data_IF_546020295451
#
_entry.id   IF_546020295451
#
_cell.length_a   1.000
_cell.length_b   1.000
_cell.length_c   1.000
_cell.angle_alpha   90.00
_cell.angle_beta   90.00
_cell.angle_gamma   90.00
#
_symmetry.space_group_name_H-M   'P 1'
#
loop_
_entity.id
_entity.type
_entity.pdbx_description
1 polymer ?
#
# COMPACT_ATOMS: atom_id res chain seq x y z
N UNK A 1 33.27 -27.53 -4.33
CA UNK A 1 32.34 -26.22 -4.51
C UNK A 1 32.93 -24.83 -3.65
N UNK A 2 33.92 -24.25 -4.28
CA UNK A 2 33.93 -23.10 -3.38
C UNK A 2 32.89 -21.89 -2.37
N UNK A 3 33.10 -22.38 -1.46
CA UNK A 3 32.13 -21.79 -0.42
C UNK A 3 31.65 -20.19 -1.27
N UNK A 4 30.10 -20.44 -1.37
CA UNK A 4 29.69 -19.00 -1.65
C UNK A 4 30.01 -17.92 -0.71
N UNK A 5 30.28 -16.83 -1.24
CA UNK A 5 30.93 -15.37 -0.11
C UNK A 5 30.11 -15.08 0.09
N UNK A 6 28.79 -15.43 0.06
CA UNK A 6 27.72 -14.55 1.33
C UNK A 6 27.43 -15.92 2.63
N UNK A 7 27.68 -17.14 2.14
CA UNK A 7 27.78 -18.06 3.07
C UNK A 7 28.62 -17.98 4.06
N UNK A 8 29.59 -17.85 3.77
CA UNK A 8 31.12 -17.01 4.69
C UNK A 8 30.47 -15.91 5.33
N UNK A 9 29.92 -14.82 5.13
CA UNK A 9 29.22 -13.44 5.72
C UNK A 9 28.48 -13.66 6.62
N UNK A 10 27.76 -14.94 6.53
CA UNK A 10 26.91 -15.60 7.68
C UNK A 10 27.08 -16.26 8.68
N UNK A 11 28.18 -17.01 8.46
CA UNK A 11 29.40 -17.56 9.28
C UNK A 11 29.82 -16.69 10.15
N UNK A 12 30.26 -15.08 9.82
CA UNK A 12 30.88 -14.23 10.80
C UNK A 12 30.31 -14.05 11.39
N UNK A 13 28.93 -13.29 10.50
CA UNK A 13 28.05 -12.77 11.79
C UNK A 13 27.13 -13.90 12.45
N UNK A 14 27.89 -15.43 12.82
CA UNK A 14 27.54 -16.10 14.31
C UNK A 14 26.35 -17.18 13.76
N UNK A 15 25.77 -16.98 12.48
CA UNK A 15 24.95 -17.71 12.15
C UNK A 15 24.95 -19.48 11.99
N UNK A 16 23.85 -19.94 12.51
CA UNK A 16 24.39 -22.05 12.74
C UNK A 16 24.40 -22.22 10.91
N UNK A 17 25.57 -22.84 11.07
CA UNK A 17 26.15 -23.62 9.76
C UNK A 17 24.79 -24.71 9.24
N UNK A 18 24.33 -25.50 10.23
CA UNK A 18 22.78 -26.03 9.41
C UNK A 18 21.97 -25.11 8.48
N UNK A 19 21.34 -24.04 9.31
CA UNK A 19 20.40 -23.40 8.54
C UNK A 19 21.30 -23.08 6.88
N UNK A 20 22.57 -22.43 7.37
CA UNK A 20 23.35 -22.04 6.10
C UNK A 20 23.40 -22.74 5.20
N UNK A 21 23.79 -23.88 5.17
CA UNK A 21 23.56 -25.15 4.37
C UNK A 21 21.98 -25.07 3.89
N UNK A 22 21.10 -25.58 4.38
CA UNK A 22 19.80 -25.61 4.11
C UNK A 22 19.33 -24.31 3.52
N UNK A 23 20.04 -23.05 3.37
CA UNK A 23 19.51 -22.27 2.70
C UNK A 23 20.55 -22.11 1.19
N UNK A 24 21.49 -22.37 1.10
CA UNK A 24 22.22 -22.44 -0.04
C UNK A 24 21.64 -23.59 -1.07
N UNK A 25 21.45 -24.62 -0.52
CA UNK A 25 21.05 -25.74 -0.49
C UNK A 25 19.32 -25.61 -1.35
N UNK A 26 18.72 -24.74 -1.05
CA UNK A 26 17.41 -24.33 -1.20
C UNK A 26 17.26 -23.13 -2.54
N UNK A 27 18.37 -22.49 -2.92
CA UNK A 27 19.28 -21.49 -3.91
C UNK A 27 17.97 -21.98 -5.28
N UNK A 28 16.87 -21.02 -5.19
CA UNK A 28 15.65 -21.55 -6.54
C UNK A 28 16.44 -20.85 -7.80
N UNK A 29 15.35 -21.36 -8.75
CA UNK A 29 15.87 -21.12 -10.29
C UNK A 29 14.27 -21.23 -10.52
N UNK A 30 14.20 -20.42 -11.31
CA UNK A 30 13.01 -19.91 -12.25
C UNK A 30 12.84 -20.93 -13.54
N UNK A 31 11.37 -21.18 -14.03
CA UNK A 31 11.62 -22.08 -14.55
C UNK A 31 9.85 -21.56 -15.34
N UNK A 32 9.27 -22.52 -15.62
CA UNK A 32 7.66 -22.53 -16.54
C UNK A 32 6.85 -22.74 -15.67
N UNK A 33 7.10 -24.10 -14.42
CA UNK A 33 5.94 -24.15 -13.58
C UNK A 33 5.96 -23.57 -12.20
N UNK A 34 4.58 -22.60 -12.82
CA UNK A 34 4.27 -22.04 -11.38
C UNK A 34 4.25 -22.92 -9.92
N UNK A 35 3.80 -23.84 -10.00
CA UNK A 35 3.30 -24.74 -8.65
C UNK A 35 4.55 -24.96 -8.33
N UNK A 36 5.57 -25.45 -9.03
CA UNK A 36 6.71 -25.96 -8.02
C UNK A 36 7.79 -24.85 -7.88
N UNK A 37 7.96 -23.81 -8.82
CA UNK A 37 8.72 -22.62 -8.15
C UNK A 37 8.02 -21.70 -7.26
N UNK A 38 6.67 -21.78 -7.05
CA UNK A 38 6.21 -21.30 -5.66
C UNK A 38 6.60 -22.01 -4.63
N UNK A 39 6.54 -23.56 -4.75
CA UNK A 39 6.75 -23.82 -3.28
C UNK A 39 8.27 -23.69 -3.13
N UNK A 40 9.43 -23.69 -4.20
CA UNK A 40 10.50 -23.43 -4.14
C UNK A 40 11.35 -22.31 -3.86
N UNK A 41 10.87 -21.67 -4.40
CA UNK A 41 11.03 -19.60 -4.02
C UNK A 41 10.52 -19.91 -2.04
N UNK A 42 9.50 -20.22 -2.04
CA UNK A 42 9.29 -20.18 -0.51
C UNK A 42 9.61 -20.75 0.74
N UNK A 43 10.68 -21.67 0.15
CA UNK A 43 11.18 -22.36 1.02
C UNK A 43 12.04 -21.60 1.43
N UNK A 44 12.51 -21.39 -0.03
CA UNK A 44 13.82 -20.31 0.28
C UNK A 44 13.81 -18.81 1.00
N UNK A 45 12.50 -18.44 0.97
CA UNK A 45 12.17 -17.25 1.75
C UNK A 45 11.67 -16.95 3.29
N UNK A 46 11.40 -18.60 3.38
CA UNK A 46 11.26 -18.76 4.87
C UNK A 46 12.48 -19.04 5.53
N UNK A 47 13.50 -19.77 4.83
CA UNK A 47 15.06 -19.68 5.35
C UNK A 47 15.41 -18.46 5.44
N UNK A 48 15.74 -17.55 4.39
CA UNK A 48 15.93 -15.98 4.61
C UNK A 48 15.29 -15.50 6.02
N UNK A 49 14.06 -15.23 5.75
CA UNK A 49 13.27 -15.10 7.10
C UNK A 49 14.08 -15.54 8.49
N UNK A 50 13.90 -17.18 8.55
CA UNK A 50 14.45 -17.81 10.06
C UNK A 50 16.05 -17.43 10.19
N UNK A 51 16.79 -17.07 8.81
CA UNK A 51 18.43 -16.60 9.41
C UNK A 51 18.21 -14.58 9.55
N UNK A 52 17.47 -14.11 8.97
CA UNK A 52 16.64 -13.01 9.64
C UNK A 52 16.83 -12.49 11.49
N UNK A 53 15.96 -13.66 11.73
CA UNK A 53 15.23 -13.62 12.77
C UNK A 53 16.11 -14.22 14.00
N UNK A 54 16.98 -14.52 13.55
CA UNK A 54 18.34 -14.98 14.48
C UNK A 54 19.21 -14.00 14.56
N UNK A 55 19.56 -13.15 14.06
CA UNK A 55 20.08 -11.89 13.66
C UNK A 55 19.77 -10.94 15.25
N UNK A 56 20.57 -10.09 16.02
CA UNK A 56 20.33 -9.16 16.79
C UNK A 56 19.00 -7.74 15.90
N UNK A 57 18.15 -7.31 17.11
CA UNK A 57 17.47 -6.20 16.25
C UNK A 57 18.36 -5.03 15.99
N UNK A 58 17.73 -4.72 14.74
CA UNK A 58 18.63 -3.60 14.20
C UNK A 58 19.25 -2.95 14.95
N UNK A 59 18.73 -2.22 16.16
CA UNK A 59 19.75 -0.87 16.66
C UNK A 59 20.81 -1.65 17.32
N UNK A 60 20.85 -3.09 17.71
CA UNK A 60 22.29 -3.54 18.45
C UNK A 60 22.86 -4.26 17.66
N UNK A 61 23.04 -4.49 16.12
CA UNK A 61 23.68 -4.96 15.72
C UNK A 61 24.97 -4.39 15.56
N UNK A 62 25.75 -5.23 15.17
CA UNK A 62 27.32 -5.42 14.92
C UNK A 62 27.82 -4.76 13.73
N UNK A 63 28.44 -4.60 12.92
CA UNK A 63 28.84 -3.94 11.66
C UNK A 63 29.06 -5.25 10.81
N UNK A 64 28.98 -6.65 10.85
CA UNK A 64 29.27 -8.29 10.24
C UNK A 64 27.43 -8.11 10.20
N UNK A 65 27.02 -8.25 11.32
CA UNK A 65 25.42 -8.29 11.56
C UNK A 65 24.77 -7.91 10.61
N UNK A 66 24.92 -6.17 10.16
CA UNK A 66 24.39 -5.27 9.50
C UNK A 66 24.31 -5.92 8.20
N UNK A 67 25.70 -6.05 7.51
CA UNK A 67 26.32 -6.68 6.48
C UNK A 67 25.19 -7.86 5.98
N UNK A 68 25.51 -8.88 7.03
CA UNK A 68 24.48 -10.02 6.83
C UNK A 68 23.11 -10.09 6.65
N UNK A 69 22.83 -9.12 7.59
CA UNK A 69 21.27 -8.45 6.99
C UNK A 69 20.64 -7.92 6.05
N UNK A 70 21.42 -6.71 5.12
CA UNK A 70 21.02 -5.97 4.37
C UNK A 70 21.59 -7.45 3.05
N UNK A 71 22.40 -8.14 2.94
CA UNK A 71 22.95 -9.47 1.91
C UNK A 71 21.42 -9.97 2.14
N UNK A 72 20.93 -10.82 2.96
CA UNK A 72 19.84 -11.64 3.08
C UNK A 72 18.60 -10.58 2.33
N UNK A 73 18.35 -9.39 3.00
CA UNK A 73 17.25 -8.60 2.64
C UNK A 73 17.01 -8.24 1.09
N UNK A 74 18.72 -8.05 0.39
CA UNK A 74 19.09 -7.98 -0.77
C UNK A 74 18.56 -9.27 -1.84
N UNK A 75 19.14 -10.46 -1.44
CA UNK A 75 18.75 -11.67 -2.19
C UNK A 75 17.26 -11.98 -2.09
N UNK A 76 17.03 -11.75 -0.92
CA UNK A 76 15.36 -12.29 -0.67
C UNK A 76 14.59 -10.95 -1.92
N UNK A 77 14.78 -9.96 -2.09
CA UNK A 77 13.82 -9.20 -3.18
C UNK A 77 14.23 -9.45 -4.34
N UNK A 78 16.03 -9.49 -4.95
CA UNK A 78 16.23 -10.19 -5.92
C UNK A 78 15.42 -11.27 -6.35
N UNK A 79 15.51 -12.32 -5.79
CA UNK A 79 14.80 -13.49 -5.70
C UNK A 79 13.01 -13.29 -5.94
N UNK A 80 12.52 -12.32 -5.50
CA UNK A 80 10.98 -12.22 -5.41
C UNK A 80 10.91 -11.51 -6.40
N UNK A 81 11.86 -10.50 -7.38
CA UNK A 81 11.94 -9.73 -8.64
C UNK A 81 11.49 -10.87 -9.55
N UNK A 82 12.72 -11.67 -9.54
CA UNK A 82 12.93 -13.24 -10.42
C UNK A 82 11.79 -13.75 -10.71
N UNK A 83 11.14 -14.04 -9.39
CA UNK A 83 10.11 -15.06 -9.08
C UNK A 83 8.80 -14.28 -10.03
N UNK A 84 8.29 -12.73 -9.31
CA UNK A 84 7.29 -12.00 -10.23
C UNK A 84 7.67 -11.91 -11.39
N UNK A 85 8.26 -11.39 -12.04
CA UNK A 85 8.92 -11.48 -13.74
C UNK A 85 8.55 -12.96 -14.37
N UNK A 86 8.23 -13.78 -13.85
CA UNK A 86 8.00 -15.18 -14.20
C UNK A 86 6.23 -15.31 -14.47
N UNK A 87 5.79 -14.90 -12.87
CA UNK A 87 4.73 -15.66 -12.40
C UNK A 87 3.79 -14.91 -12.05
N UNK A 88 4.25 -13.19 -12.40
CA UNK A 88 2.96 -12.11 -12.06
C UNK A 88 1.44 -12.84 -12.23
N UNK A 89 1.90 -12.99 -13.27
CA UNK A 89 0.40 -13.41 -14.37
C UNK A 89 -0.81 -14.32 -13.45
N UNK A 90 0.11 -15.17 -13.85
CA UNK A 90 -0.40 -16.39 -13.02
C UNK A 90 -1.43 -15.89 -11.41
N UNK A 91 -0.10 -15.49 -10.55
CA UNK A 91 -0.46 -15.14 -9.39
C UNK A 91 -1.81 -13.82 -9.45
N UNK A 92 -1.81 -13.20 -10.66
CA UNK A 92 -3.10 -12.34 -10.66
C UNK A 92 -3.87 -12.78 -10.59
N UNK A 93 -4.02 -13.60 -11.64
CA UNK A 93 -5.50 -14.17 -12.43
C UNK A 93 -5.92 -15.47 -11.13
N UNK A 94 -5.23 -15.86 -10.73
CA UNK A 94 -5.53 -16.83 -8.84
C UNK A 94 -6.30 -15.71 -8.10
N UNK A 95 -5.46 -14.57 -8.28
CA UNK A 95 -6.00 -13.92 -7.04
C UNK A 95 -7.11 -12.86 -7.12
N UNK A 96 -7.28 -12.94 -8.62
CA UNK A 96 -8.71 -12.53 -9.14
C UNK A 96 -9.97 -13.26 -10.05
N UNK A 97 -9.47 -13.92 -9.58
CA UNK A 97 -10.68 -15.31 -10.12
C UNK A 97 -10.55 -14.85 -11.68
N UNK A 98 -9.63 -14.99 -12.53
CA UNK A 98 -9.10 -14.45 -13.90
C UNK A 98 -9.78 -13.15 -14.38
N UNK A 99 -9.65 -11.97 -13.47
CA UNK A 99 -10.10 -10.40 -13.78
C UNK A 99 -11.35 -10.75 -13.15
N UNK A 100 -11.90 -11.23 -13.05
CA UNK A 100 -13.57 -11.53 -12.36
C UNK A 100 -13.79 -10.76 -11.16
N UNK A 101 -12.91 -10.55 -10.61
CA UNK A 101 -13.15 -10.03 -8.89
C UNK A 101 -12.13 -8.50 -8.97
N UNK A 102 -12.66 -7.81 -8.49
CA UNK A 102 -11.50 -6.44 -8.25
C UNK A 102 -11.03 -6.35 -6.57
N UNK A 103 -9.55 -6.50 -6.44
CA UNK A 103 -8.92 -6.55 -5.54
C UNK A 103 -8.52 -5.27 -5.47
N UNK A 104 -8.58 -4.47 -4.14
CA UNK A 104 -7.64 -3.19 -3.96
C UNK A 104 -6.36 -3.47 -3.96
N UNK A 105 -5.40 -2.30 -4.41
CA UNK A 105 -3.69 -2.84 -3.59
C UNK A 105 -3.70 -3.64 -2.83
N UNK A 106 -3.78 -2.89 -1.55
CA UNK A 106 -3.80 -3.57 -0.34
C UNK A 106 -4.20 -4.91 -0.04
N UNK A 107 -5.49 -5.12 -0.27
CA UNK A 107 -5.92 -6.54 -0.40
C UNK A 107 -5.54 -7.67 -1.01
N UNK A 108 -5.04 -6.94 -2.45
CA UNK A 108 -4.52 -8.03 -3.69
C UNK A 108 -2.90 -8.18 -2.58
N UNK A 109 -1.71 -7.38 -2.29
CA UNK A 109 -0.57 -7.51 -1.52
C UNK A 109 -0.73 -8.43 -0.46
N UNK A 110 -1.77 -8.32 0.45
CA UNK A 110 -1.96 -9.14 1.50
C UNK A 110 -2.37 -10.74 0.97
N UNK A 111 -3.01 -10.73 -0.16
CA UNK A 111 -3.79 -11.60 -0.75
C UNK A 111 -3.19 -12.37 -0.95
N UNK A 112 -1.52 -11.80 -1.72
CA UNK A 112 -0.66 -12.61 -2.31
C UNK A 112 0.29 -13.07 -1.38
N UNK A 113 0.37 -12.59 0.00
CA UNK A 113 1.09 -12.82 0.83
C UNK A 113 0.51 -14.55 1.57
N UNK A 114 -0.41 -14.21 1.57
CA UNK A 114 -1.37 -15.71 2.15
C UNK A 114 -1.15 -16.71 0.74
N UNK A 115 -1.51 -16.38 -0.62
CA UNK A 115 -1.14 -17.19 -1.58
C UNK A 115 0.29 -18.48 -2.02
N UNK A 116 1.14 -16.84 -1.21
CA UNK A 116 2.79 -17.80 -1.86
C UNK A 116 3.12 -17.35 -0.46
N UNK A 117 3.22 -17.92 0.13
CA UNK A 117 4.13 -17.73 1.63
C UNK A 117 5.85 -17.30 1.37
N UNK A 118 6.01 -15.97 2.38
CA UNK A 118 7.20 -15.32 2.22
C UNK A 118 7.42 -14.47 1.01
N UNK A 119 6.29 -14.44 -0.27
CA UNK A 119 6.20 -12.99 -1.45
C UNK A 119 6.10 -11.68 -0.87
N UNK A 120 5.86 -11.84 0.41
CA UNK A 120 5.62 -10.59 0.48
C UNK A 120 4.82 -10.50 2.27
N UNK A 121 5.25 -9.82 2.61
CA UNK A 121 4.63 -9.71 4.55
C UNK A 121 3.48 -9.73 4.56
N UNK A 122 3.15 -10.34 5.42
CA UNK A 122 1.54 -10.70 6.06
C UNK A 122 1.11 -8.97 6.73
N UNK A 123 -0.50 -9.16 7.03
CA UNK A 123 -0.68 -8.36 7.89
C UNK A 123 -0.28 -8.53 9.54
N UNK A 124 -0.16 -9.73 9.85
CA UNK A 124 0.25 -9.34 11.20
C UNK A 124 1.96 -9.08 11.10
N UNK A 125 2.83 -9.36 10.27
CA UNK A 125 4.17 -8.93 10.58
C UNK A 125 4.23 -7.57 10.39
N UNK A 126 3.60 -6.71 9.16
CA UNK A 126 3.71 -5.57 9.15
C UNK A 126 2.69 -5.00 9.97
N UNK A 127 2.09 -5.44 10.89
CA UNK A 127 1.47 -4.70 12.14
C UNK A 127 2.62 -4.47 13.16
N UNK A 128 3.39 -5.90 13.43
CA UNK A 128 4.13 -6.11 14.20
C UNK A 128 5.33 -5.24 14.09
N UNK A 129 5.87 -4.98 12.98
CA UNK A 129 7.05 -3.67 12.29
C UNK A 129 6.65 -2.24 12.78
N UNK A 130 5.28 -1.95 12.67
CA UNK A 130 4.57 -0.80 13.19
C UNK A 130 4.96 -0.25 14.43
N UNK A 131 4.74 -1.24 15.33
CA UNK A 131 5.36 -0.81 16.82
C UNK A 131 7.03 -0.05 17.25
N UNK A 132 7.57 -0.42 16.04
CA UNK A 132 9.17 0.02 15.72
C UNK A 132 8.89 1.81 15.25
N UNK A 133 10.24 2.52 15.97
CA UNK A 133 10.64 3.13 15.03
C UNK A 133 10.88 3.14 13.84
N UNK A 134 10.33 3.86 12.62
CA UNK A 134 10.75 3.99 11.06
C UNK A 134 12.10 3.47 11.14
N UNK A 135 13.10 3.82 11.62
CA UNK A 135 14.65 3.89 11.54
C UNK A 135 15.05 2.16 12.33
N UNK A 136 14.24 1.77 13.29
CA UNK A 136 14.19 0.49 13.32
C UNK A 136 13.59 -0.81 12.52
N UNK A 137 13.14 -0.66 11.82
CA UNK A 137 12.15 -1.30 10.78
C UNK A 137 13.35 -1.84 10.08
N UNK A 138 12.95 -3.44 9.79
CA UNK A 138 13.83 -4.17 8.90
C UNK A 138 13.14 -3.78 7.32
N UNK A 139 11.73 -3.34 7.26
CA UNK A 139 11.68 -2.94 5.86
C UNK A 139 10.89 -4.29 5.13
N UNK A 140 10.41 -4.81 5.55
CA UNK A 140 9.31 -6.17 4.93
C UNK A 140 8.50 -5.80 4.44
N UNK A 141 7.83 -4.30 4.78
CA UNK A 141 7.03 -3.58 3.39
C UNK A 141 7.38 -3.62 1.82
N UNK A 142 9.09 -3.41 1.90
CA UNK A 142 9.54 -3.11 0.42
C UNK A 142 9.07 -4.03 -0.52
N UNK A 143 9.01 -5.47 0.21
CA UNK A 143 8.04 -6.31 -1.18
C UNK A 143 7.02 -6.22 -1.31
N UNK A 144 6.30 -5.76 -0.53
CA UNK A 144 4.88 -5.76 -1.39
C UNK A 144 4.96 -4.50 -2.39
N UNK A 145 5.95 -3.60 -2.07
CA UNK A 145 6.03 -2.57 -3.47
C UNK A 145 6.65 -3.00 -4.88
N UNK A 146 7.69 -4.30 -4.18
CA UNK A 146 8.22 -5.41 -5.49
C UNK A 146 7.10 -6.08 -5.93
N UNK A 147 6.28 -6.63 -5.28
CA UNK A 147 5.39 -7.11 -5.95
C UNK A 147 4.17 -6.37 -6.76
N UNK A 148 3.49 -5.08 -5.91
CA UNK A 148 2.74 -4.03 -6.71
C UNK A 148 3.44 -3.38 -7.83
N UNK A 149 4.72 -3.40 -7.71
CA UNK A 149 5.44 -3.17 -9.20
C UNK A 149 5.57 -3.64 -10.44
N UNK A 150 5.88 -5.07 -10.33
CA UNK A 150 5.40 -5.81 -11.44
C UNK A 150 3.86 -6.49 -11.47
N UNK A 151 2.60 -6.01 -10.60
CA UNK A 151 1.81 -6.11 -11.12
C UNK A 151 1.27 -5.34 -12.11
N UNK A 152 1.98 -3.48 -11.85
CA UNK A 152 1.72 -2.64 -12.33
C UNK A 152 2.46 -2.23 -14.15
N UNK A 153 3.82 -3.12 -13.80
CA UNK A 153 4.46 -3.53 -15.02
C UNK A 153 3.47 -3.91 -16.41
N UNK A 154 2.98 -5.44 -15.46
CA UNK A 154 1.77 -6.47 -16.49
C UNK A 154 0.76 -5.12 -17.21
N UNK A 155 0.46 -5.50 -18.38
CA UNK A 155 -0.04 -4.71 -19.16
C UNK A 155 -1.94 -4.84 -18.47
N UNK A 156 -2.27 -6.10 -18.97
CA UNK A 156 -3.43 -6.60 -18.45
C UNK A 156 -3.94 -6.39 -17.08
N UNK A 157 -3.30 -7.08 -16.03
CA UNK A 157 -3.09 -6.66 -14.01
C UNK A 157 -2.65 -5.60 -13.67
N UNK A 158 -2.14 -4.74 -14.64
CA UNK A 158 -2.05 -3.14 -13.81
C UNK A 158 -2.82 -2.13 -14.62
N UNK A 159 -3.53 -2.42 -15.42
CA UNK A 159 -5.06 -1.81 -16.28
C UNK A 159 -6.02 -2.27 -14.86
N UNK A 160 -6.29 -3.67 -14.88
CA UNK A 160 -7.39 -4.01 -13.86
C UNK A 160 -7.07 -3.37 -12.51
N UNK A 161 -5.97 -3.90 -11.79
CA UNK A 161 -5.75 -2.84 -10.96
C UNK A 161 -6.21 -1.34 -10.52
N UNK A 162 -5.50 -0.54 -11.85
CA UNK A 162 -6.03 0.60 -11.87
C UNK A 162 -7.19 0.82 -11.68
N UNK A 163 -8.41 0.43 -12.64
CA UNK A 163 -9.54 0.36 -12.40
C UNK A 163 -10.58 -0.13 -11.07
N UNK A 164 -9.73 -1.21 -10.23
CA UNK A 164 -10.07 -1.58 -9.42
C UNK A 164 -9.75 -0.70 -8.13
N UNK A 165 -9.08 0.33 -8.40
CA UNK A 165 -8.40 1.65 -7.58
C UNK A 165 -9.06 2.43 -8.05
N UNK A 166 -9.90 3.10 -9.07
CA UNK A 166 -10.87 3.96 -9.33
C UNK A 166 -12.18 3.58 -9.07
N UNK A 167 -12.90 2.52 -8.50
CA UNK A 167 -14.18 2.07 -8.58
C UNK A 167 -14.30 2.87 -6.99
N UNK A 168 -15.54 2.93 -7.14
CA UNK A 168 -15.84 3.98 -5.52
C UNK A 168 -15.87 3.12 -3.99
N UNK A 169 -15.61 3.59 -3.19
CA UNK A 169 -15.46 2.48 -1.82
C UNK A 169 -16.83 2.14 -1.78
N UNK A 170 -17.15 0.93 -1.14
CA UNK A 170 -18.27 0.80 -0.68
C UNK A 170 -18.72 1.46 0.28
N UNK A 171 -18.40 1.90 1.59
CA UNK A 171 -18.75 3.12 2.45
C UNK A 171 -19.43 4.06 1.36
N UNK A 172 -18.81 4.54 0.50
CA UNK A 172 -19.34 5.84 0.24
C UNK A 172 -20.72 5.24 -0.90
N UNK A 173 -20.94 4.15 -1.14
CA UNK A 173 -21.80 3.45 -2.00
C UNK A 173 -22.76 3.62 -0.94
N UNK A 174 -22.80 3.21 -0.06
CA UNK A 174 -23.29 3.27 1.38
C UNK A 174 -24.02 4.39 1.88
N UNK A 175 -23.31 5.36 1.98
CA UNK A 175 -23.48 6.69 2.28
C UNK A 175 -24.45 7.76 2.09
N UNK A 176 -24.04 7.52 0.16
CA UNK A 176 -24.56 8.13 -0.98
C UNK A 176 -26.36 8.62 -0.42
N UNK A 177 -26.92 7.85 -0.15
CA UNK A 177 -28.07 8.27 0.15
C UNK A 177 -28.47 9.21 1.49
N UNK A 178 -27.84 9.19 2.50
CA UNK A 178 -27.49 9.91 3.41
C UNK A 178 -27.13 11.57 3.02
N UNK A 179 -26.56 11.64 2.16
CA UNK A 179 -25.92 12.59 1.06
C UNK A 179 -26.87 13.25 0.45
N UNK A 180 -27.56 12.52 -0.53
CA UNK A 180 -28.65 12.73 -0.95
C UNK A 180 -29.99 13.36 -0.18
N UNK A 181 -30.04 13.04 0.49
CA UNK A 181 -31.09 13.50 1.82
C UNK A 181 -31.19 14.68 2.76
N UNK A 182 -29.57 14.38 2.88
CA UNK A 182 -28.91 15.50 4.36
C UNK A 182 -28.21 16.61 3.90
N UNK A 183 -27.76 16.32 2.57
CA UNK A 183 -26.93 17.38 2.11
C UNK A 183 -25.45 16.83 2.20
N UNK A 184 -24.89 16.72 4.11
CA UNK A 184 -23.89 16.21 4.12
C UNK A 184 -23.78 14.78 4.68
N UNK A 185 -22.47 14.33 5.15
CA UNK A 185 -21.97 12.79 5.48
C UNK A 185 -20.75 13.39 6.22
N UNK A 186 -20.89 12.71 7.72
CA UNK A 186 -19.34 13.34 8.39
C UNK A 186 -18.99 11.55 8.36
N UNK A 187 -17.59 11.44 8.44
CA UNK A 187 -16.75 10.10 8.01
C UNK A 187 -15.81 10.40 9.17
N UNK A 188 -15.75 10.99 10.29
CA UNK A 188 -14.60 11.38 11.32
C UNK A 188 -13.48 12.49 11.13
N UNK A 189 -12.51 11.79 10.63
CA UNK A 189 -10.96 12.19 9.82
C UNK A 189 -11.57 13.13 8.50
N UNK A 190 -12.65 12.82 7.69
CA UNK A 190 -13.30 13.71 6.22
C UNK A 190 -14.53 13.87 6.96
N UNK A 191 -15.15 14.99 6.59
CA UNK A 191 -16.62 14.61 5.58
C UNK A 191 -16.68 15.57 4.14
N UNK A 192 -18.07 15.32 3.59
CA UNK A 192 -18.57 15.87 2.46
C UNK A 192 -19.97 16.50 3.19
N UNK A 193 -20.45 18.27 2.67
CA UNK A 193 -20.95 19.11 2.49
C UNK A 193 -21.68 19.72 1.20
N UNK A 194 -22.94 19.63 0.93
CA UNK A 194 -23.23 20.57 -0.16
C UNK A 194 -23.50 22.07 0.18
N UNK A 195 -23.08 22.70 -0.54
CA UNK A 195 -23.70 24.23 -0.59
C UNK A 195 -24.11 24.50 -1.99
N UNK A 196 -25.01 25.27 -2.14
CA UNK A 196 -25.49 25.33 -3.40
C UNK A 196 -25.08 23.95 -4.66
N UNK A 197 -24.39 24.29 -5.62
CA UNK A 197 -24.15 23.51 -6.79
C UNK A 197 -22.23 22.86 -6.54
N UNK A 198 -21.62 23.24 -5.55
CA UNK A 198 -20.17 22.48 -4.88
C UNK A 198 -20.46 21.46 -3.63
N UNK A 199 -20.13 20.40 -3.83
CA UNK A 199 -19.47 19.38 -2.98
C UNK A 199 -18.04 20.23 -1.98
N UNK A 200 -18.14 20.10 -0.73
CA UNK A 200 -17.15 20.21 0.13
C UNK A 200 -16.18 19.37 0.53
N UNK A 201 -15.49 19.14 0.24
CA UNK A 201 -14.79 17.52 1.08
C UNK A 201 -13.95 18.69 2.19
N UNK A 202 -13.96 18.09 3.12
CA UNK A 202 -13.41 18.81 4.25
C UNK A 202 -12.54 17.54 5.00
N UNK A 203 -10.82 18.14 5.15
CA UNK A 203 -10.14 16.76 5.40
C UNK A 203 -9.47 17.26 7.29
N UNK A 204 -9.63 16.29 8.01
CA UNK A 204 -9.51 16.30 9.43
C UNK A 204 -8.62 15.91 10.30
N UNK A 205 -7.28 16.10 10.39
CA UNK A 205 -6.63 16.05 11.82
C UNK A 205 -5.95 17.24 12.80
N UNK A 206 -6.74 17.46 13.20
CA UNK A 206 -6.43 19.29 13.35
C UNK A 206 -5.51 19.07 14.76
N UNK A 207 -5.36 18.09 15.49
CA UNK A 207 -4.05 17.53 16.14
C UNK A 207 -2.70 17.65 15.29
N UNK A 208 -2.71 17.63 14.41
CA UNK A 208 -1.57 17.59 13.37
C UNK A 208 -1.77 18.81 12.09
N UNK A 209 -2.33 19.86 11.87
CA UNK A 209 -2.47 20.61 11.13
C UNK A 209 -3.29 19.69 9.92
N UNK A 210 -4.33 18.94 9.90
CA UNK A 210 -4.78 18.22 9.09
C UNK A 210 -3.52 17.27 7.92
N UNK A 211 -1.91 17.32 8.75
CA UNK A 211 -1.06 16.29 7.86
C UNK A 211 -2.42 15.03 7.87
N UNK A 212 -1.59 14.46 6.62
CA UNK A 212 -2.55 12.93 6.32
C UNK A 212 -1.47 12.04 7.06
N UNK A 213 -2.22 10.44 7.35
CA UNK A 213 -1.37 9.78 7.94
C UNK A 213 -2.83 8.30 7.47
N UNK A 214 -2.60 7.21 8.39
CA UNK A 214 -3.32 5.89 8.16
C UNK A 214 -4.76 6.14 8.73
N UNK A 215 -4.91 6.95 9.56
CA UNK A 215 -6.00 7.70 9.88
C UNK A 215 -7.18 8.57 9.68
N UNK A 216 -6.63 8.90 8.20
CA UNK A 216 -7.37 10.28 7.14
C UNK A 216 -7.51 9.55 5.59
N UNK A 217 -6.58 8.61 5.63
CA UNK A 217 -7.08 8.12 4.18
C UNK A 217 -8.02 7.71 3.80
N UNK A 218 -8.62 6.43 3.96
CA UNK A 218 -9.74 5.95 4.09
C UNK A 218 -11.29 7.12 3.61
N UNK A 219 -10.92 7.62 4.74
CA UNK A 219 -12.27 8.95 5.04
C UNK A 219 -12.01 9.81 4.04
N UNK A 220 -10.60 10.21 4.00
CA UNK A 220 -11.03 11.12 2.75
C UNK A 220 -10.97 10.59 1.31
N UNK A 221 -11.17 9.35 0.88
CA UNK A 221 -11.11 8.72 -0.27
C UNK A 221 -13.11 8.69 -0.31
N UNK A 222 -13.21 8.23 0.64
CA UNK A 222 -14.40 7.86 1.04
C UNK A 222 -15.37 9.25 0.42
N UNK A 223 -14.66 10.31 1.10
CA UNK A 223 -15.40 11.85 0.47
C UNK A 223 -15.54 12.24 -0.57
N UNK A 224 -14.39 12.09 -0.87
CA UNK A 224 -13.99 12.06 -2.37
C UNK A 224 -14.96 11.25 -3.45
N UNK A 225 -15.25 10.27 -3.10
CA UNK A 225 -15.94 9.17 -4.04
C UNK A 225 -17.32 9.88 -4.12
N UNK A 226 -17.97 10.01 -2.40
CA UNK A 226 -19.23 11.50 -2.33
C UNK A 226 -19.45 12.17 -2.94
N UNK A 227 -18.06 13.04 -2.88
CA UNK A 227 -18.33 14.71 -4.05
C UNK A 227 -18.72 14.09 -5.30
N UNK A 228 -18.23 13.00 -5.76
CA UNK A 228 -17.79 13.15 -7.26
C UNK A 228 -19.69 12.48 -7.95
N UNK A 229 -19.49 11.31 -6.48
CA UNK A 229 -21.28 10.43 -7.10
C UNK A 229 -22.50 11.31 -6.47
N UNK A 230 -22.02 12.55 -5.94
CA UNK A 230 -23.42 13.34 -5.55
C UNK A 230 -24.25 13.86 -6.79
N UNK A 231 -24.85 13.75 -7.47
CA UNK A 231 -25.91 14.08 -8.15
C UNK A 231 -26.29 15.79 -8.43
N UNK A 232 -26.31 16.15 -7.18
CA UNK A 232 -26.85 17.28 -7.01
C UNK A 232 -25.80 18.20 -7.06
N UNK A 233 -24.61 18.08 -6.96
CA UNK A 233 -23.75 18.96 -7.34
C UNK A 233 -22.50 18.94 -8.59
N UNK A 234 -22.08 20.47 -8.80
CA UNK A 234 -21.55 20.07 -10.37
C UNK A 234 -19.86 20.86 -10.24
N UNK A 235 -19.03 20.79 -9.01
CA UNK A 235 -18.12 21.10 -8.91
C UNK A 235 -17.83 20.68 -7.29
N UNK A 236 -16.61 19.70 -7.04
CA UNK A 236 -16.00 19.74 -5.89
C UNK A 236 -14.88 20.62 -5.16
N UNK A 237 -14.62 20.83 -4.34
CA UNK A 237 -13.96 21.70 -3.35
C UNK A 237 -12.95 20.71 -2.42
N UNK A 238 -11.56 20.87 -2.14
CA UNK A 238 -11.40 20.09 -1.51
C UNK A 238 -10.47 21.00 -0.33
N UNK A 239 -10.84 20.76 0.96
CA UNK A 239 -9.94 21.96 2.06
C UNK A 239 -9.94 21.54 3.24
N UNK A 240 -8.98 21.87 4.38
CA UNK A 240 -8.81 21.16 5.10
C UNK A 240 -9.66 21.88 6.55
N UNK A 241 -9.89 21.15 7.57
CA UNK A 241 -10.66 22.12 8.75
C UNK A 241 -9.79 22.82 9.73
N UNK A 242 -10.71 23.37 10.60
CA UNK A 242 -10.07 24.38 11.50
C UNK A 242 -8.64 23.37 12.57
N UNK A 243 -7.47 24.13 12.85
CA UNK A 243 -6.66 23.15 13.86
C UNK A 243 -7.03 23.79 14.94
N UNK A 244 -6.45 22.89 15.91
CA UNK A 244 -6.67 22.96 17.16
C UNK A 244 -5.02 23.74 17.73
N UNK A 245 -4.35 23.65 16.90
CA UNK A 245 -2.99 24.16 17.40
C UNK A 245 -2.78 25.53 18.01
N UNK A 246 -2.13 25.66 19.03
CA UNK A 246 -1.81 27.30 19.63
C UNK A 246 -1.51 28.16 18.97
N UNK A 247 -0.81 28.03 17.95
CA UNK A 247 -0.83 28.91 16.91
C UNK A 247 -1.34 29.17 15.63
N UNK A 248 -2.79 28.65 15.54
CA UNK A 248 -2.67 28.83 14.52
C UNK A 248 -4.60 28.23 14.73
N UNK A 249 -4.71 28.07 15.99
CA UNK A 249 -5.96 27.86 16.46
C UNK A 249 -7.53 28.56 15.83
N UNK A 250 -8.30 27.68 14.98
CA UNK A 250 -9.10 28.83 14.23
C UNK A 250 -8.96 28.82 12.89
N UNK A 251 -7.52 28.62 12.29
CA UNK A 251 -7.85 28.83 10.84
C UNK A 251 -7.92 27.37 10.74
N UNK A 252 -8.49 27.69 9.28
CA UNK A 252 -8.33 26.24 8.21
C UNK A 252 -6.97 26.21 8.28
N UNK A 253 -6.43 25.24 8.35
CA UNK A 253 -5.17 25.01 7.12
C UNK A 253 -5.45 23.30 6.74
N UNK A 254 -4.95 24.03 4.93
CA UNK A 254 -5.29 23.22 3.71
C UNK A 254 -4.45 21.19 4.31
N UNK A 255 -3.72 20.96 4.31
CA UNK A 255 -2.82 20.18 4.91
C UNK A 255 -1.49 20.46 5.00
N UNK A 256 -0.39 20.01 6.16
CA UNK A 256 0.56 19.80 6.60
C UNK A 256 1.21 19.00 5.50
N UNK A 257 0.78 17.88 5.13
CA UNK A 257 1.81 16.88 4.34
C UNK A 257 0.91 15.83 4.86
N UNK A 258 2.13 14.96 4.83
CA UNK A 258 2.35 13.62 5.79
C UNK A 258 2.64 13.98 7.03
N UNK A 259 2.04 13.35 7.99
CA UNK A 259 2.21 13.06 9.44
C UNK A 259 3.25 12.76 9.82
N UNK A 260 4.49 14.00 9.66
CA UNK A 260 6.05 13.70 9.86
C UNK A 260 6.35 12.77 11.40
N UNK A 261 4.98 13.05 12.27
CA UNK A 261 5.50 12.50 13.89
C UNK A 261 4.76 11.27 13.54
N UNK A 262 4.15 10.59 13.05
CA UNK A 262 3.79 9.20 12.79
C UNK A 262 4.74 8.51 12.09
N UNK A 263 5.04 8.83 11.01
CA UNK A 263 6.07 8.78 9.94
C UNK A 263 7.44 8.54 11.10
N UNK A 264 7.90 9.38 11.87
CA UNK A 264 9.14 9.03 12.42
C UNK A 264 8.50 8.10 13.42
N UNK A 265 7.89 7.53 13.75
CA UNK A 265 7.43 6.41 14.61
C UNK A 265 6.85 4.82 13.73
N UNK A 266 6.89 5.25 12.95
CA UNK A 266 6.81 3.73 12.10
C UNK A 266 5.48 3.71 11.75
N UNK A 267 4.94 4.39 12.12
CA UNK A 267 3.43 4.21 12.13
C UNK A 267 2.82 4.82 10.51
N UNK A 268 3.29 4.82 9.59
CA UNK A 268 2.86 4.90 7.81
C UNK A 268 3.15 3.57 7.33
N UNK A 269 2.22 3.02 6.92
CA UNK A 269 2.61 2.02 6.07
C UNK A 269 3.18 2.25 4.63
N UNK A 270 3.83 1.37 4.07
CA UNK A 270 3.95 1.64 2.33
C UNK A 270 2.79 1.43 1.98
N UNK A 271 1.80 1.08 1.67
CA UNK A 271 0.64 0.53 0.85
C UNK A 271 -0.23 1.39 1.28
N UNK A 272 -0.15 2.64 2.41
CA UNK A 272 -0.72 4.22 3.05
C UNK A 272 0.17 4.65 1.30
N UNK A 273 0.73 5.01 0.59
CA UNK A 273 1.35 5.70 -0.13
C UNK A 273 0.25 5.07 -1.44
N UNK A 274 0.41 4.19 -1.65
CA UNK A 274 -0.04 3.39 -3.01
C UNK A 274 -2.17 3.77 -3.05
N UNK A 275 -2.78 3.42 -1.36
CA UNK A 275 -3.80 3.48 -0.81
C UNK A 275 -4.19 5.60 -1.35
N UNK A 276 -3.33 5.95 -0.91
CA UNK A 276 -3.16 7.37 -1.31
C UNK A 276 -3.22 7.92 -2.71
N UNK A 277 -2.03 7.61 -3.21
CA UNK A 277 -2.07 8.00 -4.65
C UNK A 277 -2.84 7.29 -5.84
N UNK A 278 -3.06 6.25 -5.84
CA UNK A 278 -3.80 5.34 -6.69
C UNK A 278 -5.32 5.65 -6.32
N UNK A 279 -5.70 5.60 -5.01
CA UNK A 279 -6.96 6.14 -4.34
C UNK A 279 -7.42 7.79 -4.95
N UNK A 280 -7.79 8.39 -3.86
CA UNK A 280 -8.55 9.55 -4.08
C UNK A 280 -7.44 10.43 -4.51
N UNK A 281 -5.84 10.61 -4.36
CA UNK A 281 -5.03 11.48 -5.54
C UNK A 281 -6.07 11.13 -6.99
N UNK A 282 -5.37 10.07 -7.27
CA UNK A 282 -5.79 9.78 -8.80
C UNK A 282 -7.35 9.96 -9.27
N UNK A 283 -8.41 9.33 -8.48
CA UNK A 283 -9.99 10.03 -8.16
C UNK A 283 -10.30 11.44 -8.74
N UNK A 284 -9.39 12.29 -7.75
CA UNK A 284 -9.84 13.60 -8.24
C UNK A 284 -9.36 14.07 -9.62
N UNK A 285 -8.22 13.27 -10.15
CA UNK A 285 -7.57 13.73 -11.34
C UNK A 285 -8.35 13.01 -12.66
N UNK A 286 -8.98 11.66 -12.04
CA UNK A 286 -8.98 11.05 -13.32
C UNK A 286 -10.87 10.78 -13.30
N UNK A 287 -11.24 11.24 -12.11
CA UNK A 287 -12.89 10.36 -11.61
C UNK A 287 -12.77 9.28 -10.83
N UNK A 288 -14.13 8.82 -11.38
CA UNK A 288 -14.30 7.40 -10.44
C UNK A 288 -14.46 6.45 -11.67
N UNK A 289 -14.27 5.16 -11.70
CA UNK A 289 -14.53 3.91 -12.62
C UNK A 289 -15.63 3.80 -12.47
N UNK A 290 -16.64 3.11 -13.77
CA UNK A 290 -18.23 2.59 -13.44
C UNK A 290 -18.26 1.19 -12.77
N UNK A 291 -18.83 0.61 -12.68
CA UNK A 291 -18.63 -0.67 -12.11
C UNK A 291 -18.85 -1.92 -13.58
N UNK A 292 -19.58 -1.66 -14.34
CA UNK A 292 -19.37 -2.00 -15.65
C UNK A 292 -18.86 -1.89 -16.50
N UNK A 293 -18.20 -0.89 -16.55
CA UNK A 293 -16.75 -0.54 -17.31
C UNK A 293 -15.64 -1.19 -17.54
N UNK A 294 -15.24 -1.78 -18.75
CA UNK A 294 -14.25 -2.73 -19.14
C UNK A 294 -12.49 -1.88 -18.33
N UNK A 295 -12.28 -2.91 -17.65
CA UNK A 295 -10.60 -1.88 -17.45
C UNK A 295 -9.59 -1.31 -18.57
N UNK A 296 -10.16 -1.73 -19.88
CA UNK A 296 -9.73 -1.36 -21.13
C UNK A 296 -10.05 -0.18 -22.00
N UNK A 297 -11.04 0.10 -21.26
CA UNK A 297 -11.86 1.73 -22.28
C UNK A 297 -11.12 2.85 -21.13
N UNK A 298 -10.55 3.44 -21.53
CA UNK A 298 -9.91 4.42 -21.09
C UNK A 298 -10.64 6.38 -21.03
N UNK A 299 -11.39 5.65 -22.53
CA UNK A 299 -11.97 7.19 -22.36
C UNK A 299 -13.77 6.87 -22.08
N UNK A 300 -14.55 7.80 -21.72
CA UNK A 300 -15.93 7.85 -21.69
C UNK A 300 -16.70 6.98 -20.74
N UNK A 301 -15.89 6.24 -19.22
CA UNK A 301 -16.07 5.22 -18.22
C UNK A 301 -15.71 6.07 -16.94
N UNK A 302 -15.40 6.78 -16.81
CA UNK A 302 -14.78 7.67 -15.61
C UNK A 302 -16.32 8.84 -15.81
N UNK A 303 -16.99 8.46 -13.84
CA UNK A 303 -17.26 9.59 -13.77
C UNK A 303 -16.39 10.89 -13.41
N UNK A 304 -16.54 12.26 -13.62
CA UNK A 304 -15.28 13.08 -13.74
C UNK A 304 -16.67 14.16 -12.52
N UNK A 305 -15.62 15.29 -12.31
CA UNK A 305 -16.38 16.00 -11.36
C UNK A 305 -14.95 17.10 -11.75
N UNK A 306 -15.01 18.28 -12.16
CA UNK A 306 -13.99 19.40 -11.41
C UNK A 306 -13.84 19.36 -10.12
N UNK A 307 -12.78 19.77 -9.51
CA UNK A 307 -11.89 19.70 -8.37
C UNK A 307 -11.42 21.55 -8.38
N UNK A 308 -11.04 21.59 -7.17
CA UNK A 308 -10.58 23.12 -6.67
C UNK A 308 -10.08 23.08 -5.51
N UNK A 309 -8.38 22.69 -5.10
CA UNK A 309 -8.10 22.74 -3.48
C UNK A 309 -8.45 24.29 -2.90
N UNK A 310 -9.12 24.44 -1.78
CA UNK A 310 -8.94 25.62 -0.85
C UNK A 310 -7.68 25.81 -0.40
N UNK A 311 -6.11 26.14 -0.73
CA UNK A 311 -5.71 26.33 0.11
C UNK A 311 -5.19 27.38 0.87
N UNK A 312 -5.28 27.32 2.25
CA UNK A 312 -5.31 28.52 3.25
C UNK A 312 -4.06 28.16 4.19
N UNK A 313 -3.03 28.77 4.57
CA UNK A 313 -1.98 28.70 4.97
C UNK A 313 -1.53 29.53 6.36
#
# INVERSE_FOLDING_TARGET
MEPLPEAELLRQAGLPEETISAWVESWPQTSDDYAGDAERFSRFWLLIAELRKMLPPKPRREAVETAAAELLARLGSDSRDAFLAAHVESIYRALTQDFAVYLRADDLAYAAAMLVPGLAPTAEEVAAESEQAQRDKEGLEIDQGIFLSRVLEHQAAGAHLCHAMLLPRQEALDRLPELIERGSVDLGAASVGRIGKASFVTMRNPRFLNAEDEGTVDAVETAVDLAILDPESEIAVLRGDTVEHPKYRGRRIFSTGINLTHLYRGKIAYLWYIRREMGFVNKMFRGIARPEASPDEICGNLREKPWLAAVDS
#
